data_IF_327126476297
#
_entry.id   IF_327126476297
#
_cell.length_a   1.000
_cell.length_b   1.000
_cell.length_c   1.000
_cell.angle_alpha   90.00
_cell.angle_beta   90.00
_cell.angle_gamma   90.00
#
_symmetry.space_group_name_H-M   'P 1'
#
loop_
_entity.id
_entity.type
_entity.pdbx_description
1 polymer ?
#
# COMPACT_ATOMS: atom_id res chain seq x y z
N UNK A 1 16.17 -18.82 -6.87
CA UNK A 1 15.63 -17.63 -6.03
C UNK A 1 14.64 -18.40 -6.04
N UNK A 2 14.05 -18.63 -4.84
CA UNK A 2 12.39 -18.90 -3.81
C UNK A 2 12.50 -17.79 -3.76
N UNK A 3 10.72 -17.29 -4.50
CA UNK A 3 9.98 -16.77 -5.07
C UNK A 3 9.10 -16.24 -3.40
N UNK A 4 9.39 -15.21 -3.08
CA UNK A 4 8.50 -15.24 -1.75
C UNK A 4 7.51 -14.12 -1.77
N UNK A 5 6.63 -15.34 -2.37
CA UNK A 5 4.87 -15.29 -2.42
C UNK A 5 4.41 -16.01 -1.17
N UNK A 6 3.16 -15.19 -0.41
CA UNK A 6 2.84 -15.62 0.80
C UNK A 6 2.41 -17.53 0.42
N UNK A 7 2.45 -17.92 1.54
CA UNK A 7 2.56 -17.27 3.07
C UNK A 7 3.66 -17.19 3.61
N UNK A 8 4.87 -17.14 3.17
CA UNK A 8 6.26 -16.85 3.69
C UNK A 8 6.26 -15.26 4.17
N UNK A 9 6.10 -14.63 3.30
CA UNK A 9 5.47 -12.76 3.72
C UNK A 9 4.33 -12.37 3.85
N UNK A 10 4.21 -11.20 4.54
CA UNK A 10 3.15 -10.66 4.33
C UNK A 10 3.33 -9.58 3.40
N UNK A 11 1.96 -8.93 2.93
CA UNK A 11 1.82 -7.97 2.12
C UNK A 11 1.00 -7.06 2.35
N UNK A 12 1.09 -5.97 1.70
CA UNK A 12 0.23 -4.45 2.42
C UNK A 12 0.01 -3.83 0.82
N UNK A 13 -1.08 -3.79 0.32
CA UNK A 13 -1.26 -3.15 -0.82
C UNK A 13 -2.22 -2.07 -0.59
N UNK A 14 -1.32 -0.94 -1.24
CA UNK A 14 -2.30 0.58 -1.20
C UNK A 14 -2.38 1.41 -2.95
N UNK A 15 -3.55 1.40 -2.51
CA UNK A 15 -4.34 1.83 -4.13
C UNK A 15 -4.44 3.49 -3.93
N UNK A 16 -4.60 4.39 -5.11
CA UNK A 16 -4.73 6.04 -4.80
C UNK A 16 -3.85 6.17 -5.89
N UNK A 17 -4.05 7.50 -5.73
CA UNK A 17 -3.12 8.47 -6.62
C UNK A 17 -1.35 8.10 -6.73
N UNK A 18 -0.96 8.15 -7.90
CA UNK A 18 0.69 7.57 -7.43
C UNK A 18 0.99 8.64 -6.48
N UNK A 19 1.22 9.57 -6.05
CA UNK A 19 1.78 10.79 -5.11
C UNK A 19 1.30 10.22 -3.93
N UNK A 20 0.10 10.02 -3.56
CA UNK A 20 -0.48 9.40 -2.29
C UNK A 20 -0.08 8.40 -1.73
N UNK A 21 0.00 7.07 -2.76
CA UNK A 21 0.77 5.56 -1.78
C UNK A 21 1.69 5.78 -2.31
N UNK A 22 2.97 6.64 -2.88
CA UNK A 22 4.23 7.06 -2.37
C UNK A 22 4.66 8.02 -0.98
N UNK A 23 3.76 8.34 -0.91
CA UNK A 23 3.58 9.71 0.34
C UNK A 23 3.22 8.91 1.90
N UNK A 24 2.49 7.98 1.50
CA UNK A 24 1.87 7.09 2.65
C UNK A 24 3.22 6.08 2.37
N UNK A 25 3.90 5.71 1.90
CA UNK A 25 5.02 4.74 2.02
C UNK A 25 6.27 5.58 2.83
N UNK A 26 6.55 6.69 2.31
CA UNK A 26 7.12 7.17 2.57
C UNK A 26 7.15 7.97 4.44
N UNK A 27 6.09 7.84 4.67
CA UNK A 27 5.81 8.90 5.57
C UNK A 27 5.81 6.97 6.85
N UNK A 28 5.74 6.05 6.49
CA UNK A 28 5.57 4.94 7.16
C UNK A 28 7.07 4.38 7.69
N UNK A 29 6.90 4.47 8.85
CA UNK A 29 8.68 3.76 9.77
C UNK A 29 8.04 2.29 9.52
N UNK A 30 8.83 1.64 8.30
CA UNK A 30 8.76 0.36 7.76
C UNK A 30 9.50 -0.19 8.58
N UNK A 31 9.26 -1.33 9.18
CA UNK A 31 9.75 -2.45 9.88
C UNK A 31 11.09 -2.85 8.80
N UNK A 32 12.67 -3.27 9.54
CA UNK A 32 13.34 -3.26 8.89
C UNK A 32 13.51 -5.11 7.76
N UNK A 33 14.53 -4.34 6.33
CA UNK A 33 13.91 -5.22 5.41
C UNK A 33 12.41 -5.52 5.05
N UNK A 34 11.91 -4.57 5.16
CA UNK A 34 10.71 -4.07 4.12
C UNK A 34 10.64 -3.68 2.33
N UNK A 35 10.35 -4.33 1.94
CA UNK A 35 10.65 -3.91 0.19
C UNK A 35 9.01 -3.28 -0.09
N UNK A 36 9.74 -2.38 -1.03
CA UNK A 36 8.58 -1.84 -1.50
C UNK A 36 8.40 -2.06 -3.27
N UNK A 37 8.01 -2.11 -3.63
CA UNK A 37 7.60 -2.88 -5.18
C UNK A 37 6.65 -2.26 -5.99
N UNK A 38 6.81 -1.46 -7.06
CA UNK A 38 5.77 -0.13 -7.65
C UNK A 38 6.15 1.21 -7.32
N UNK A 39 4.86 1.81 -7.97
CA UNK A 39 3.63 1.72 -8.19
C UNK A 39 3.49 0.88 -9.62
N UNK A 40 2.56 0.36 -9.90
CA UNK A 40 1.76 -0.34 -11.20
C UNK A 40 0.23 0.39 -11.67
N UNK A 41 0.02 0.14 -12.39
CA UNK A 41 -1.33 0.63 -12.78
C UNK A 41 -2.08 -0.68 -12.51
N UNK A 42 -3.51 -0.23 -12.12
CA UNK A 42 -4.58 -0.90 -11.50
C UNK A 42 -4.81 -2.35 -12.52
N UNK A 43 -5.33 -3.49 -12.41
CA UNK A 43 -6.54 -4.46 -13.11
C UNK A 43 -7.15 -3.65 -13.65
N UNK A 44 -8.04 -3.84 -15.17
CA UNK A 44 -9.30 -3.32 -15.63
C UNK A 44 -10.31 -3.69 -15.07
N UNK A 45 -10.94 -2.88 -14.35
CA UNK A 45 -12.55 -3.16 -13.50
C UNK A 45 -12.25 -2.78 -11.95
N UNK A 46 -11.15 -2.73 -11.82
CA UNK A 46 -10.34 -2.54 -10.14
C UNK A 46 -11.10 -1.03 -9.75
N UNK A 47 -12.06 -0.64 -9.00
CA UNK A 47 -12.52 0.37 -8.70
C UNK A 47 -12.04 0.95 -7.20
N UNK A 48 -11.05 2.29 -6.95
CA UNK A 48 -10.99 2.77 -5.58
C UNK A 48 -12.41 3.20 -5.38
N UNK A 49 -12.38 2.93 -4.29
CA UNK A 49 -14.02 3.79 -3.48
C UNK A 49 -13.42 5.10 -3.15
N UNK A 50 -13.57 6.21 -3.76
CA UNK A 50 -13.93 7.86 -3.61
C UNK A 50 -12.98 7.69 -4.37
N UNK A 51 -12.39 7.49 -5.37
CA UNK A 51 -11.23 7.69 -6.24
C UNK A 51 -11.83 8.54 -7.25
N UNK A 52 -11.31 9.60 -7.81
CA UNK A 52 -12.35 10.78 -8.94
C UNK A 52 -12.11 9.97 -10.09
N UNK A 53 -13.46 10.53 -10.69
CA UNK A 53 -13.58 10.03 -12.13
C UNK A 53 -13.10 10.41 -13.00
N UNK A 54 -12.58 11.56 -12.97
CA UNK A 54 -11.67 12.26 -13.53
C UNK A 54 -10.00 12.49 -13.61
N UNK A 55 -8.62 12.07 -14.21
CA UNK A 55 -7.77 12.03 -13.45
C UNK A 55 -6.77 11.11 -14.34
N UNK A 56 -5.36 11.06 -13.69
CA UNK A 56 -4.71 9.66 -14.16
C UNK A 56 -5.47 8.31 -13.18
N UNK A 57 -5.25 7.03 -14.36
CA UNK A 57 -5.70 5.89 -13.29
C UNK A 57 -5.33 5.92 -11.93
N UNK A 58 -5.63 5.66 -11.14
CA UNK A 58 -5.02 4.88 -9.47
C UNK A 58 -3.83 3.32 -10.21
N UNK A 59 -2.88 3.84 -8.96
CA UNK A 59 -2.43 2.58 -8.98
C UNK A 59 -1.53 2.20 -7.38
N UNK A 60 -1.40 1.18 -8.15
CA UNK A 60 -0.83 0.14 -6.89
C UNK A 60 0.58 -0.03 -6.17
N UNK A 61 0.46 0.35 -5.20
CA UNK A 61 2.36 -0.08 -4.88
C UNK A 61 1.89 -1.03 -3.39
N UNK A 62 2.76 -1.71 -3.06
CA UNK A 62 2.88 -3.22 -2.29
C UNK A 62 4.10 -2.86 -1.27
N UNK A 63 3.76 -3.20 -0.36
CA UNK A 63 4.95 -3.06 0.87
C UNK A 63 5.54 -4.92 1.06
N UNK A 64 6.20 -5.42 1.11
CA UNK A 64 6.31 -7.05 1.36
C UNK A 64 7.21 -7.14 2.24
N UNK A 65 6.81 -7.60 3.41
CA UNK A 65 7.84 -8.27 4.98
C UNK A 65 8.18 -9.32 5.25
N UNK A 66 8.68 -10.17 5.81
CA UNK A 66 8.81 -11.20 6.69
C UNK A 66 7.52 -11.47 7.59
N UNK A 67 7.65 -12.58 7.22
CA UNK A 67 6.27 -12.78 8.31
C UNK A 67 5.93 -12.62 9.57
N UNK A 68 7.19 -12.28 10.54
CA UNK A 68 7.25 -11.72 11.81
C UNK A 68 6.89 -10.42 11.67
N UNK A 69 6.85 -9.61 10.65
CA UNK A 69 6.41 -8.44 11.05
C UNK A 69 5.42 -7.41 10.40
N UNK A 70 4.60 -8.71 10.10
CA UNK A 70 3.09 -8.38 9.42
C UNK A 70 2.46 -7.22 10.23
N UNK A 71 2.62 -7.76 11.75
CA UNK A 71 1.37 -6.68 12.73
C UNK A 71 2.56 -5.14 12.91
N UNK A 72 3.81 -5.09 12.57
CA UNK A 72 4.80 -4.14 12.41
C UNK A 72 4.55 -3.15 11.65
N UNK A 73 4.20 -3.84 10.50
CA UNK A 73 3.70 -3.53 8.74
C UNK A 73 2.74 -3.02 9.14
N UNK A 74 1.37 -3.18 9.53
CA UNK A 74 -0.20 -3.08 10.07
C UNK A 74 -0.04 -1.77 10.56
N UNK A 75 0.47 -1.53 11.62
CA UNK A 75 0.98 -0.87 12.58
C UNK A 75 1.73 0.73 12.20
N UNK A 76 2.63 0.62 11.24
CA UNK A 76 3.35 1.32 10.60
C UNK A 76 2.47 2.17 9.47
N UNK A 77 1.65 1.86 8.34
CA UNK A 77 1.19 1.92 7.55
C UNK A 77 -0.53 2.48 8.11
N UNK A 78 -0.37 2.00 9.06
CA UNK A 78 -2.02 3.04 10.15
C UNK A 78 -1.66 4.05 10.43
N UNK A 79 -0.62 4.52 11.60
CA UNK A 79 -0.16 5.24 11.79
C UNK A 79 0.34 6.38 10.85
N UNK A 80 0.53 5.81 9.59
CA UNK A 80 0.91 7.06 8.13
C UNK A 80 -0.11 6.97 7.64
N UNK A 81 -1.08 6.63 7.62
CA UNK A 81 -2.63 7.13 7.03
C UNK A 81 -3.52 7.91 8.52
N UNK A 82 -3.38 7.63 9.62
CA UNK A 82 -3.95 8.80 10.90
C UNK A 82 -3.07 10.19 10.73
N UNK A 83 -1.79 10.28 10.65
CA UNK A 83 -1.23 11.31 10.65
C UNK A 83 -1.66 12.30 9.20
N UNK A 84 -1.65 11.41 8.29
CA UNK A 84 -1.91 12.38 7.00
C UNK A 84 -3.49 12.88 7.11
N UNK A 85 -4.31 11.99 7.32
CA UNK A 85 -5.92 12.55 8.07
C UNK A 85 -5.96 13.20 9.02
N UNK A 86 -5.17 13.31 10.07
CA UNK A 86 -5.27 15.02 11.02
C UNK A 86 -4.61 15.69 10.37
N UNK A 87 -3.27 15.77 8.95
CA UNK A 87 -2.70 16.94 8.55
C UNK A 87 -4.13 17.08 6.85
N UNK A 88 -5.11 16.70 7.13
CA UNK A 88 -5.50 16.74 5.53
C UNK A 88 -4.74 16.84 4.34
N UNK A 89 -3.90 15.74 4.51
CA UNK A 89 -2.46 15.55 3.15
C UNK A 89 -3.34 14.66 1.94
N UNK A 90 -3.34 15.09 1.22
CA UNK A 90 -3.05 14.56 -0.13
C UNK A 90 -4.71 14.05 -0.23
N UNK A 91 -5.04 13.14 -1.19
CA UNK A 91 -5.86 12.28 -1.74
C UNK A 91 -5.84 10.49 -0.87
N UNK A 92 -7.00 10.45 -0.52
CA UNK A 92 -7.30 8.82 0.59
C UNK A 92 -6.65 7.72 -0.29
N UNK A 93 -6.29 6.97 0.63
CA UNK A 93 -4.91 5.73 -0.10
C UNK A 93 -6.43 4.29 0.53
N UNK A 94 -6.44 3.31 -0.28
CA UNK A 94 -6.90 2.31 -0.05
C UNK A 94 -5.89 1.31 0.41
N UNK A 95 -6.08 1.09 1.95
CA UNK A 95 -5.02 -0.05 2.55
C UNK A 95 -5.67 -1.38 2.48
N UNK A 96 -4.73 -2.22 2.15
CA UNK A 96 -5.55 -3.54 2.46
C UNK A 96 -4.24 -4.86 3.04
N UNK A 97 -4.26 -5.23 4.01
CA UNK A 97 -3.39 -6.29 4.51
C UNK A 97 -3.61 -7.51 4.05
N UNK A 98 -2.75 -8.28 3.97
CA UNK A 98 -2.47 -9.50 2.88
C UNK A 98 -4.01 -10.14 1.92
N UNK A 99 -4.15 -9.19 0.97
CA UNK A 99 -5.21 -9.49 -0.18
C UNK A 99 -4.91 -9.86 -1.03
N UNK A 100 -6.32 -10.95 -0.73
CA UNK A 100 -6.49 -12.46 -1.77
C UNK A 100 -6.55 -12.37 -2.99
N UNK A 101 -6.10 -11.14 -3.50
CA UNK A 101 -5.45 -10.66 -5.02
C UNK A 101 -5.00 -9.73 -5.29
N UNK A 102 -3.65 -9.94 -5.61
CA UNK A 102 -2.81 -8.60 -5.96
C UNK A 102 -2.45 -8.19 -7.86
N UNK A 103 -3.36 -9.08 -8.42
CA UNK A 103 -3.50 -8.64 -10.15
C UNK A 103 -4.67 -9.07 -10.12
#
# INVERSE_FOLDING_TARGET
AEVGFPPATHLAARDGAEADVRAVADAAALPDGAEVLGPVDLPPGVRIPGAPDEGPPPQRLLVRVARREGRALARALFLAQVGRSLRREGAPVRIQIDPLRIG
#
